data_IF_744502341173
#
_entry.id   IF_744502341173
#
_cell.length_a   1.000
_cell.length_b   1.000
_cell.length_c   1.000
_cell.angle_alpha   90.00
_cell.angle_beta   90.00
_cell.angle_gamma   90.00
#
_symmetry.space_group_name_H-M   'P 1'
#
loop_
_entity.id
_entity.type
_entity.pdbx_description
1 polymer ?
#
# COMPACT_ATOMS: atom_id res chain seq x y z
N UNK A 1 20.75 7.92 -22.06
CA UNK A 1 19.24 8.02 -21.60
C UNK A 1 18.70 9.43 -21.74
N UNK A 2 18.32 9.57 -23.33
CA UNK A 2 17.64 10.90 -23.98
C UNK A 2 16.38 10.64 -24.26
N UNK A 3 15.08 11.03 -23.42
CA UNK A 3 13.98 11.14 -23.78
C UNK A 3 12.87 10.90 -22.59
N UNK A 4 12.01 11.62 -22.77
CA UNK A 4 10.94 12.30 -21.74
C UNK A 4 10.81 12.73 -21.08
N UNK A 5 11.60 13.71 -20.26
CA UNK A 5 11.22 14.95 -19.72
C UNK A 5 11.60 16.32 -20.48
N UNK A 6 12.08 16.36 -21.67
CA UNK A 6 12.21 17.63 -22.26
C UNK A 6 10.00 18.04 -22.82
N UNK A 7 9.71 17.05 -23.08
CA UNK A 7 8.50 16.89 -23.69
C UNK A 7 7.19 17.73 -22.58
N UNK A 8 7.70 18.07 -21.62
CA UNK A 8 6.43 18.60 -20.37
C UNK A 8 6.24 19.67 -19.59
N UNK A 9 7.38 20.46 -20.26
CA UNK A 9 7.84 21.68 -19.91
C UNK A 9 7.43 22.52 -20.84
N UNK A 10 6.38 23.59 -20.63
CA UNK A 10 5.67 25.05 -21.30
C UNK A 10 6.92 25.70 -21.77
N UNK A 11 6.74 26.23 -22.14
CA UNK A 11 7.61 27.90 -22.42
C UNK A 11 9.17 27.47 -22.88
N UNK A 12 10.19 28.37 -22.51
CA UNK A 12 11.15 27.86 -23.02
C UNK A 12 12.21 26.81 -22.55
N UNK A 13 11.76 25.82 -21.59
CA UNK A 13 12.31 24.62 -20.78
C UNK A 13 13.53 24.96 -20.24
N UNK A 14 14.39 26.04 -20.03
CA UNK A 14 15.65 26.26 -19.27
C UNK A 14 15.90 25.03 -18.66
N UNK A 15 16.79 24.32 -18.66
CA UNK A 15 17.55 23.51 -17.80
C UNK A 15 18.53 24.46 -17.27
N UNK A 16 19.02 24.06 -15.96
CA UNK A 16 20.75 24.02 -15.05
C UNK A 16 21.66 23.26 -15.32
N UNK A 17 22.24 23.85 -15.72
CA UNK A 17 23.92 22.81 -15.99
C UNK A 17 24.57 23.31 -15.57
N UNK A 18 25.87 22.23 -14.81
CA UNK A 18 26.61 22.97 -13.84
C UNK A 18 27.95 22.58 -14.51
N UNK A 19 28.68 23.44 -14.38
CA UNK A 19 29.88 22.94 -14.43
C UNK A 19 30.65 22.16 -13.87
N UNK A 20 31.66 20.91 -14.17
CA UNK A 20 32.78 20.40 -13.72
C UNK A 20 33.96 20.58 -13.37
N UNK A 21 34.14 20.87 -12.16
CA UNK A 21 35.35 21.62 -11.28
C UNK A 21 36.90 20.96 -12.06
N UNK A 22 36.42 19.86 -11.91
CA UNK A 22 37.56 18.81 -12.57
C UNK A 22 37.61 18.51 -14.17
N UNK A 23 37.15 18.63 -14.95
CA UNK A 23 36.89 18.41 -16.46
C UNK A 23 36.56 19.82 -16.98
N UNK A 24 35.83 20.53 -16.12
CA UNK A 24 35.07 21.66 -17.24
C UNK A 24 33.76 21.64 -18.08
N UNK A 25 33.62 20.53 -18.62
CA UNK A 25 32.70 20.21 -18.89
C UNK A 25 31.18 20.15 -18.61
N UNK A 26 30.05 21.46 -19.22
CA UNK A 26 28.94 21.47 -18.40
C UNK A 26 28.01 20.14 -18.42
N UNK A 27 27.09 19.81 -17.37
CA UNK A 27 26.31 18.80 -17.74
C UNK A 27 25.12 19.17 -16.62
N UNK A 28 24.01 18.08 -17.01
CA UNK A 28 23.21 18.42 -16.45
C UNK A 28 22.52 17.16 -15.60
N UNK A 29 22.74 17.38 -13.90
CA UNK A 29 22.71 16.24 -12.99
C UNK A 29 21.51 15.14 -13.11
N UNK A 30 21.39 13.65 -13.47
CA UNK A 30 20.54 13.10 -13.23
C UNK A 30 19.72 13.34 -12.01
N UNK A 31 17.87 13.65 -12.15
CA UNK A 31 17.51 13.80 -11.22
C UNK A 31 16.98 12.32 -11.14
N UNK A 32 18.22 11.66 -9.80
CA UNK A 32 18.04 10.19 -9.68
C UNK A 32 18.96 9.77 -8.79
N UNK A 33 18.93 8.82 -8.36
CA UNK A 33 20.31 8.55 -7.66
C UNK A 33 21.47 7.96 -8.43
N UNK A 34 21.62 7.95 -9.98
CA UNK A 34 22.55 7.91 -10.66
C UNK A 34 23.34 9.35 -10.72
N UNK A 35 23.12 9.96 -10.12
CA UNK A 35 23.80 11.20 -9.90
C UNK A 35 25.41 11.03 -9.15
N UNK A 36 24.95 10.35 -8.13
CA UNK A 36 25.75 9.78 -7.17
C UNK A 36 26.63 8.82 -7.42
N UNK A 37 28.24 9.14 -6.71
CA UNK A 37 28.87 7.76 -6.59
C UNK A 37 29.17 7.51 -4.82
N UNK A 38 29.37 6.37 -4.76
CA UNK A 38 29.86 6.27 -3.53
C UNK A 38 31.31 5.93 -3.34
N UNK A 39 32.29 6.69 -2.68
CA UNK A 39 33.50 6.30 -2.30
C UNK A 39 33.87 6.66 -0.89
N UNK A 40 34.28 5.66 -0.34
CA UNK A 40 34.35 4.91 1.17
C UNK A 40 33.00 5.63 1.73
N UNK A 41 31.89 5.31 1.73
CA UNK A 41 30.92 5.96 2.22
C UNK A 41 30.55 7.42 2.20
N UNK A 42 31.28 8.07 1.31
CA UNK A 42 30.68 9.49 1.06
C UNK A 42 30.14 9.83 -0.35
N UNK A 43 29.18 10.40 -0.59
CA UNK A 43 28.57 10.45 -1.20
C UNK A 43 29.21 11.74 -2.55
N UNK A 44 29.64 11.39 -3.39
CA UNK A 44 30.28 12.39 -4.66
C UNK A 44 29.16 12.43 -5.43
N UNK A 45 29.35 13.64 -6.23
CA UNK A 45 28.06 13.92 -7.89
C UNK A 45 29.26 13.19 -8.63
N UNK A 46 28.44 12.31 -9.72
CA UNK A 46 29.01 11.88 -10.81
C UNK A 46 29.14 12.83 -11.81
N UNK A 47 29.99 13.25 -12.80
CA UNK A 47 30.07 13.90 -13.78
C UNK A 47 29.24 13.18 -14.86
N UNK A 48 28.26 13.16 -15.63
CA UNK A 48 27.64 12.39 -16.56
C UNK A 48 28.26 12.92 -18.14
N UNK A 49 29.30 13.47 -18.16
CA UNK A 49 30.47 14.08 -19.38
C UNK A 49 31.58 12.93 -19.10
N UNK A 50 32.56 12.54 -18.53
CA UNK A 50 33.82 12.71 -17.66
C UNK A 50 33.55 11.54 -17.12
N UNK A 51 32.64 10.85 -15.96
CA UNK A 51 32.94 10.09 -15.01
C UNK A 51 33.54 10.60 -13.52
N UNK A 52 33.99 11.97 -13.27
CA UNK A 52 34.38 12.58 -12.27
C UNK A 52 33.79 12.22 -10.92
N UNK A 53 34.46 12.39 -10.23
CA UNK A 53 33.52 12.37 -8.88
C UNK A 53 33.88 13.23 -8.08
N UNK A 54 32.68 14.57 -7.77
CA UNK A 54 33.34 15.72 -7.86
C UNK A 54 32.66 15.71 -6.17
N UNK A 55 33.69 16.50 -5.58
CA UNK A 55 33.43 16.17 -3.92
C UNK A 55 32.25 17.24 -2.95
N UNK A 56 31.88 17.32 -2.42
CA UNK A 56 30.59 18.62 -1.70
C UNK A 56 31.14 19.70 -1.53
N UNK A 57 32.12 20.06 -1.56
CA UNK A 57 32.99 21.09 -1.37
C UNK A 57 32.79 22.17 -2.21
N UNK A 58 33.11 21.58 -3.70
CA UNK A 58 32.96 22.12 -4.72
C UNK A 58 31.00 22.66 -4.88
N UNK A 59 30.27 22.36 -4.40
CA UNK A 59 29.37 22.72 -5.01
C UNK A 59 28.72 23.67 -5.01
N UNK A 60 28.90 24.22 -4.04
CA UNK A 60 28.65 25.90 -4.21
C UNK A 60 29.36 26.86 -5.55
N UNK A 61 30.66 26.41 -5.98
CA UNK A 61 31.10 26.89 -6.71
C UNK A 61 30.58 26.27 -8.10
N UNK A 62 30.44 25.22 -8.33
CA UNK A 62 29.30 24.56 -8.94
C UNK A 62 28.59 25.29 -9.51
N UNK A 63 27.55 25.47 -8.42
CA UNK A 63 26.35 25.88 -8.82
C UNK A 63 26.05 27.52 -8.94
N UNK A 64 27.49 28.50 -8.58
CA UNK A 64 27.55 29.76 -8.90
C UNK A 64 28.12 29.93 -10.51
N UNK A 65 28.54 28.77 -10.85
CA UNK A 65 29.01 28.43 -12.51
C UNK A 65 28.32 28.05 -13.16
N UNK A 66 27.28 27.36 -13.01
CA UNK A 66 26.12 27.19 -13.86
C UNK A 66 25.85 27.97 -14.79
N UNK A 67 24.98 27.66 -15.35
CA UNK A 67 24.59 28.03 -16.70
C UNK A 67 23.21 27.89 -17.15
N UNK A 68 22.22 28.49 -17.38
CA UNK A 68 20.92 28.21 -17.74
C UNK A 68 20.94 27.97 -19.10
N UNK A 69 20.32 26.84 -19.71
CA UNK A 69 20.22 26.25 -21.44
C UNK A 69 18.77 25.88 -21.75
N UNK A 70 18.37 26.62 -22.41
CA UNK A 70 16.86 26.67 -23.34
C UNK A 70 16.87 25.37 -23.81
N UNK A 71 15.65 24.64 -24.57
CA UNK A 71 15.27 23.89 -25.02
C UNK A 71 16.35 24.51 -26.76
N UNK A 72 16.48 23.17 -27.22
CA UNK A 72 16.98 23.67 -28.76
C UNK A 72 18.43 24.19 -28.25
N UNK A 73 19.23 24.59 -27.60
CA UNK A 73 20.30 24.98 -27.26
C UNK A 73 21.07 23.80 -26.42
N UNK A 74 22.66 24.22 -26.42
CA UNK A 74 23.62 23.39 -26.08
C UNK A 74 24.65 24.36 -25.40
N UNK A 75 25.42 23.99 -24.94
CA UNK A 75 26.76 24.93 -23.81
C UNK A 75 27.93 23.75 -24.70
N UNK A 76 28.92 24.87 -24.82
CA UNK A 76 30.18 24.18 -24.69
C UNK A 76 31.32 24.42 -23.53
N UNK A 77 32.34 23.45 -23.44
CA UNK A 77 33.27 23.87 -22.34
C UNK A 77 34.12 25.17 -21.70
N UNK A 78 33.58 26.23 -23.08
CA UNK A 78 34.14 27.69 -22.48
C UNK A 78 32.76 28.20 -21.91
N UNK A 79 32.09 27.82 -21.81
CA UNK A 79 30.52 28.76 -21.34
C UNK A 79 29.58 29.06 -22.56
N UNK A 80 30.03 28.63 -23.86
CA UNK A 80 29.26 29.58 -24.90
C UNK A 80 28.07 28.66 -25.23
N UNK A 81 26.86 29.66 -25.47
CA UNK A 81 25.57 28.70 -25.49
C UNK A 81 25.45 28.83 -27.09
N UNK A 82 25.42 28.18 -27.73
CA UNK A 82 24.61 27.70 -28.71
C UNK A 82 23.13 27.66 -28.78
N UNK A 83 23.09 27.64 -30.34
CA UNK A 83 21.30 26.97 -30.96
C UNK A 83 20.67 28.11 -30.74
N UNK A 84 18.99 27.81 -31.29
CA UNK A 84 17.54 28.94 -31.16
C UNK A 84 17.16 29.02 -29.98
N UNK A 85 16.99 29.45 -29.12
CA UNK A 85 16.02 29.97 -28.11
C UNK A 85 14.30 29.29 -28.45
N UNK A 86 13.58 28.54 -27.87
CA UNK A 86 12.02 28.70 -28.40
C UNK A 86 11.51 29.84 -28.25
N UNK A 87 10.84 30.75 -29.36
CA UNK A 87 10.18 31.63 -29.29
C UNK A 87 8.50 31.40 -28.88
N UNK A 88 8.54 31.83 -27.18
CA UNK A 88 7.89 31.46 -26.41
C UNK A 88 7.71 32.70 -25.54
N UNK A 89 6.11 32.97 -24.86
CA UNK A 89 5.98 34.14 -24.14
C UNK A 89 6.29 33.37 -23.11
N UNK A 90 6.74 32.45 -22.49
CA UNK A 90 6.96 31.83 -21.28
C UNK A 90 7.69 31.47 -20.69
N UNK A 91 8.54 32.02 -19.94
CA UNK A 91 10.25 31.27 -19.48
C UNK A 91 9.98 30.72 -17.95
N UNK A 92 10.37 29.19 -18.34
CA UNK A 92 10.15 28.45 -17.34
C UNK A 92 11.85 27.77 -17.24
N UNK A 93 12.21 27.36 -15.50
CA UNK A 93 13.20 26.96 -15.16
C UNK A 93 13.12 25.53 -14.46
N UNK A 94 14.01 24.28 -14.72
CA UNK A 94 13.88 23.29 -13.91
C UNK A 94 16.03 23.32 -13.30
N UNK A 95 15.55 22.67 -12.64
CA UNK A 95 17.10 22.18 -11.69
C UNK A 95 16.70 21.00 -11.17
N UNK A 96 17.62 20.26 -11.22
CA UNK A 96 17.38 19.03 -10.35
C UNK A 96 17.88 18.76 -9.38
N UNK A 97 17.51 17.96 -8.25
CA UNK A 97 17.51 17.81 -6.75
C UNK A 97 19.18 18.21 -6.18
N UNK A 98 20.22 17.54 -7.19
CA UNK A 98 21.61 17.30 -6.86
C UNK A 98 22.21 19.10 -6.97
N UNK A 99 21.34 20.12 -7.64
CA UNK A 99 22.00 21.29 -7.74
C UNK A 99 21.35 22.31 -7.39
N UNK A 100 20.32 21.53 -6.47
CA UNK A 100 19.31 22.92 -4.98
C UNK A 100 20.53 22.95 -3.79
N UNK A 101 20.37 24.12 -3.53
CA UNK A 101 21.29 24.57 -2.29
C UNK A 101 21.08 24.23 -1.07
N UNK A 102 19.63 24.05 -1.05
CA UNK A 102 19.30 24.02 0.74
C UNK A 102 19.29 22.25 0.92
N UNK A 103 20.05 21.50 -0.18
CA UNK A 103 20.17 20.02 0.16
C UNK A 103 21.60 19.48 -0.33
N UNK A 104 21.87 18.59 0.64
CA UNK A 104 23.11 18.07 0.30
C UNK A 104 23.21 16.69 -0.14
N UNK A 105 23.93 16.12 -1.15
CA UNK A 105 23.80 15.14 -1.67
C UNK A 105 23.75 13.95 -1.30
N UNK A 106 24.57 13.91 0.53
CA UNK A 106 24.56 12.71 1.34
C UNK A 106 22.93 12.29 1.84
N UNK A 107 22.23 13.86 1.92
CA UNK A 107 20.66 13.50 2.19
C UNK A 107 19.99 13.45 1.34
N UNK A 108 19.89 13.67 -0.27
CA UNK A 108 19.39 12.86 -0.97
C UNK A 108 19.93 11.57 -1.50
N UNK A 109 20.61 10.67 -1.39
CA UNK A 109 21.33 9.49 -1.03
C UNK A 109 20.00 8.95 -0.51
N UNK A 110 20.52 9.11 1.12
CA UNK A 110 19.91 8.29 2.21
C UNK A 110 18.47 8.37 2.41
N UNK A 111 17.57 9.71 2.08
CA UNK A 111 16.36 9.66 1.75
C UNK A 111 16.01 8.83 0.51
N UNK A 112 16.63 8.56 -0.49
CA UNK A 112 15.90 7.55 -1.68
C UNK A 112 16.13 6.10 -1.10
N UNK A 113 17.29 6.02 -0.31
CA UNK A 113 17.61 4.56 0.15
C UNK A 113 16.22 4.12 1.10
N UNK A 114 16.68 5.41 2.16
CA UNK A 114 15.21 4.82 3.21
C UNK A 114 13.77 4.52 2.19
N UNK A 115 13.59 5.31 1.28
CA UNK A 115 12.12 5.20 0.51
C UNK A 115 12.03 3.93 0.10
N UNK A 116 13.35 3.39 -0.64
CA UNK A 116 13.62 2.11 -1.55
C UNK A 116 13.15 1.14 -0.28
N UNK A 117 13.51 1.30 0.48
CA UNK A 117 13.47 0.31 2.03
C UNK A 117 12.16 0.44 2.84
N UNK A 118 11.64 0.93 2.61
CA UNK A 118 9.86 1.29 2.98
C UNK A 118 9.32 0.52 1.56
N UNK A 119 9.34 0.90 0.57
CA UNK A 119 8.76 0.74 -0.79
C UNK A 119 8.89 -1.28 -0.50
N UNK A 120 10.01 -1.83 -0.84
CA UNK A 120 10.62 -3.08 -0.36
C UNK A 120 10.35 -3.83 1.28
N UNK A 121 9.82 -2.94 2.03
CA UNK A 121 8.76 -3.56 3.37
C UNK A 121 7.25 -3.93 2.90
N UNK A 122 7.13 -2.72 2.30
CA UNK A 122 5.30 -2.48 2.40
C UNK A 122 4.80 -2.54 1.28
N UNK A 123 5.14 -2.57 -0.37
CA UNK A 123 4.84 -2.33 -1.55
C UNK A 123 4.71 -0.21 -1.81
N UNK A 124 4.75 -0.09 -0.91
CA UNK A 124 3.94 1.72 -1.17
C UNK A 124 4.85 2.03 -1.89
N UNK A 125 4.41 3.45 -2.49
CA UNK A 125 5.16 4.37 -3.49
C UNK A 125 5.53 5.43 -3.19
N UNK A 126 5.28 5.80 -1.64
CA UNK A 126 4.35 7.31 -1.51
C UNK A 126 5.74 7.90 -1.26
N UNK A 127 7.10 7.12 -0.61
CA UNK A 127 8.26 7.74 0.07
C UNK A 127 8.51 8.25 -1.51
N UNK A 128 8.93 6.91 -2.24
CA UNK A 128 9.53 7.44 -3.26
C UNK A 128 9.28 8.37 -4.36
N UNK A 129 7.66 8.54 -4.26
CA UNK A 129 7.45 9.44 -4.81
C UNK A 129 7.65 11.00 -4.53
N UNK A 130 7.49 10.83 -3.30
CA UNK A 130 8.15 12.40 -2.55
C UNK A 130 9.21 13.03 -2.55
N UNK A 131 9.95 11.69 -2.50
CA UNK A 131 11.51 12.03 -2.59
C UNK A 131 12.29 12.25 -3.82
N UNK A 132 11.36 12.00 -5.12
CA UNK A 132 11.86 12.15 -6.49
C UNK A 132 11.03 13.33 -7.16
N UNK A 133 10.21 13.82 -6.59
CA UNK A 133 9.36 15.12 -6.90
C UNK A 133 9.83 15.74 -6.25
N UNK A 134 9.33 16.41 -4.91
CA UNK A 134 10.19 17.22 -3.51
C UNK A 134 11.93 17.52 -3.64
N UNK A 135 12.38 16.42 -3.67
CA UNK A 135 13.99 16.20 -3.58
C UNK A 135 14.55 16.23 -4.70
N UNK A 136 14.31 16.04 -5.64
CA UNK A 136 14.63 15.36 -6.99
C UNK A 136 14.69 16.29 -7.58
N UNK A 137 13.29 17.10 -7.59
CA UNK A 137 12.71 17.55 -8.76
C UNK A 137 12.07 17.18 -9.78
N UNK A 138 11.90 16.05 -9.66
CA UNK A 138 10.94 15.34 -11.01
C UNK A 138 10.27 14.52 -10.97
N UNK A 139 9.07 14.56 -11.64
CA UNK A 139 8.02 13.64 -12.15
C UNK A 139 8.44 11.90 -11.48
N UNK A 140 7.09 11.92 -10.85
CA UNK A 140 7.30 10.22 -10.26
C UNK A 140 6.78 9.81 -11.26
N UNK A 141 6.64 8.73 -12.18
CA UNK A 141 6.07 7.62 -12.70
C UNK A 141 6.07 6.43 -11.52
N UNK A 142 4.85 6.09 -11.01
CA UNK A 142 4.67 4.99 -10.52
C UNK A 142 4.92 3.39 -11.22
N UNK A 143 5.46 2.26 -10.29
CA UNK A 143 6.41 1.55 -10.97
C UNK A 143 5.38 0.79 -11.55
N UNK A 144 4.01 0.52 -11.29
CA UNK A 144 2.64 -0.16 -11.69
C UNK A 144 1.70 0.54 -13.18
N UNK A 145 2.10 1.68 -13.05
CA UNK A 145 1.52 2.16 -14.88
C UNK A 145 2.02 0.85 -15.82
N UNK A 146 0.76 0.60 -16.74
CA UNK A 146 0.91 -0.14 -17.48
C UNK A 146 1.32 -1.50 -17.15
N UNK A 147 1.06 -1.63 -16.36
CA UNK A 147 1.69 -3.36 -16.13
C UNK A 147 0.47 -3.77 -15.56
N UNK A 148 -0.11 -5.11 -16.72
CA UNK A 148 -1.22 -5.73 -16.40
C UNK A 148 -1.33 -6.76 -15.74
N UNK A 149 -1.70 -7.56 -14.72
CA UNK A 149 -1.12 -8.20 -13.92
C UNK A 149 -1.79 -9.52 -15.16
N UNK A 150 -1.03 -10.57 -15.10
CA UNK A 150 -1.17 -11.78 -15.27
C UNK A 150 -1.66 -12.71 -14.32
N UNK A 151 -3.29 -13.08 -14.74
CA UNK A 151 -3.84 -13.91 -13.44
C UNK A 151 -3.36 -15.48 -13.29
N UNK A 152 -2.87 -16.02 -14.78
CA UNK A 152 -2.40 -17.10 -14.74
C UNK A 152 -0.74 -17.03 -13.84
N UNK A 153 -0.45 -15.85 -13.66
CA UNK A 153 1.45 -15.97 -13.74
C UNK A 153 0.75 -15.73 -11.75
N UNK A 154 -0.21 -15.36 -10.90
CA UNK A 154 -0.70 -15.75 -9.56
C UNK A 154 -0.97 -16.50 -9.40
N UNK A 155 -1.77 -17.54 -10.16
CA UNK A 155 -2.40 -18.47 -9.61
C UNK A 155 -1.32 -19.82 -9.84
N UNK A 156 0.17 -19.15 -10.50
CA UNK A 156 1.02 -20.45 -10.23
C UNK A 156 1.86 -20.23 -9.07
N UNK A 157 1.63 -19.52 -7.99
CA UNK A 157 2.31 -18.96 -6.85
C UNK A 157 1.39 -19.27 -5.73
N UNK A 158 0.31 -20.41 -6.08
CA UNK A 158 -0.51 -20.87 -5.65
C UNK A 158 0.20 -22.41 -4.45
N UNK A 159 0.07 -22.10 -3.52
CA UNK A 159 0.62 -22.78 -2.06
C UNK A 159 -0.27 -23.81 -1.56
N UNK A 160 -0.10 -25.25 -1.05
CA UNK A 160 -0.97 -26.11 -0.50
C UNK A 160 -1.41 -25.42 1.22
N UNK A 161 -2.06 -24.68 1.29
CA UNK A 161 -2.43 -24.33 2.40
C UNK A 161 -4.12 -24.80 3.21
N UNK A 162 -4.03 -24.74 4.12
CA UNK A 162 -5.68 -25.60 4.84
C UNK A 162 -6.80 -24.08 4.60
N UNK A 163 -7.55 -24.75 3.86
CA UNK A 163 -8.53 -23.71 4.07
C UNK A 163 -9.31 -23.17 5.69
N UNK A 164 -9.85 -22.24 5.57
CA UNK A 164 -10.11 -21.53 7.48
C UNK A 164 -9.33 -21.97 8.54
N UNK A 165 -8.16 -22.33 8.33
CA UNK A 165 -7.01 -22.48 9.13
C UNK A 165 -5.87 -21.63 8.88
N UNK A 166 -5.43 -20.81 10.26
CA UNK A 166 -4.52 -19.46 10.77
C UNK A 166 -3.15 -20.83 10.11
N UNK A 167 -2.88 -19.97 9.06
CA UNK A 167 -1.08 -20.71 9.20
C UNK A 167 -0.18 -20.43 10.01
N UNK A 168 1.26 -21.00 10.03
CA UNK A 168 2.10 -20.70 11.06
C UNK A 168 2.62 -19.16 10.55
N UNK A 169 2.97 -18.14 10.95
CA UNK A 169 3.59 -17.23 10.55
C UNK A 169 3.12 -16.22 10.72
N UNK A 170 1.53 -16.33 11.08
CA UNK A 170 0.31 -15.20 11.20
C UNK A 170 0.00 -14.93 12.79
N UNK A 171 0.32 -13.55 13.20
CA UNK A 171 0.03 -13.07 14.56
C UNK A 171 -1.47 -12.76 14.71
N UNK A 172 -2.48 -11.64 13.79
CA UNK A 172 -3.77 -11.62 13.88
C UNK A 172 -4.43 -11.72 12.56
N UNK A 173 -5.58 -11.92 12.90
CA UNK A 173 -6.53 -11.73 11.19
C UNK A 173 -7.06 -10.11 11.00
N UNK A 174 -7.24 -9.52 10.23
CA UNK A 174 -8.50 -9.20 10.05
C UNK A 174 -9.55 -9.64 8.74
N UNK A 175 -10.88 -8.83 8.76
CA UNK A 175 -11.75 -9.04 7.67
C UNK A 175 -12.17 -8.01 6.78
N UNK A 176 -12.16 -7.93 5.93
CA UNK A 176 -12.67 -6.80 4.52
C UNK A 176 -14.42 -7.62 4.70
N UNK A 177 -15.26 -6.73 4.42
CA UNK A 177 -16.51 -7.21 3.96
C UNK A 177 -17.30 -5.93 2.93
N UNK A 178 -17.65 -6.41 1.86
CA UNK A 178 -17.98 -5.73 0.57
C UNK A 178 -19.49 -6.05 0.68
N UNK A 179 -20.27 -4.55 0.60
CA UNK A 179 -21.44 -4.82 0.87
C UNK A 179 -22.35 -4.64 -0.37
N UNK A 180 -22.96 -5.82 -0.84
CA UNK A 180 -24.02 -5.95 -2.30
C UNK A 180 -25.01 -6.21 -2.26
N UNK A 181 -25.60 -5.92 -2.83
CA UNK A 181 -27.27 -6.17 -3.01
C UNK A 181 -28.00 -6.71 -2.51
N UNK A 182 -27.13 -7.85 -2.33
CA UNK A 182 -27.88 -9.76 -2.02
C UNK A 182 -27.29 -10.45 -1.08
N UNK A 183 -25.87 -9.86 -0.77
CA UNK A 183 -24.89 -10.94 -0.33
C UNK A 183 -23.42 -9.72 0.28
N UNK A 184 -23.33 -10.20 1.55
CA UNK A 184 -21.93 -10.12 2.26
C UNK A 184 -20.38 -10.59 1.47
N UNK A 185 -19.89 -9.97 0.95
CA UNK A 185 -18.74 -10.53 -0.06
C UNK A 185 -17.48 -10.01 0.93
N UNK A 186 -16.88 -11.35 1.77
CA UNK A 186 -15.88 -11.75 3.21
C UNK A 186 -15.15 -11.89 2.41
N UNK A 187 -13.85 -11.33 2.96
CA UNK A 187 -12.36 -11.59 3.10
C UNK A 187 -11.40 -11.95 4.25
N UNK A 188 -11.25 -13.03 4.39
CA UNK A 188 -9.91 -12.77 5.73
C UNK A 188 -8.37 -13.08 5.60
N UNK A 189 -7.68 -12.52 5.91
CA UNK A 189 -6.09 -11.81 5.62
C UNK A 189 -5.60 -12.39 7.40
N UNK A 190 -4.80 -13.49 7.30
CA UNK A 190 -4.00 -13.22 8.14
C UNK A 190 -2.45 -12.43 7.98
N UNK A 191 -2.51 -11.88 9.11
CA UNK A 191 -0.82 -11.14 9.12
C UNK A 191 0.30 -11.24 9.67
N UNK A 192 1.42 -10.93 8.85
CA UNK A 192 2.54 -11.49 9.76
C UNK A 192 3.80 -10.73 9.64
N UNK A 193 4.88 -10.95 10.38
CA UNK A 193 6.34 -10.06 10.12
C UNK A 193 6.07 -9.23 9.03
N UNK A 194 6.40 -7.58 9.50
CA UNK A 194 6.32 -6.89 8.21
C UNK A 194 5.16 -6.44 7.09
N UNK A 195 3.89 -7.56 7.84
CA UNK A 195 2.40 -7.39 6.62
C UNK A 195 2.76 -8.14 5.89
N UNK A 196 3.66 -9.62 5.60
CA UNK A 196 2.90 -10.80 4.76
C UNK A 196 2.08 -10.94 5.35
N UNK A 197 1.68 -11.73 4.47
CA UNK A 197 0.10 -11.94 4.25
C UNK A 197 -0.91 -13.22 3.92
N UNK A 198 -1.27 -13.88 4.51
CA UNK A 198 -1.96 -15.36 3.52
C UNK A 198 -3.55 -14.71 3.50
N UNK A 199 -4.18 -15.50 2.42
CA UNK A 199 -5.29 -15.73 2.28
C UNK A 199 -5.85 -17.31 3.75
N UNK A 200 -7.08 -16.60 4.20
CA UNK A 200 -7.17 -17.60 5.48
C UNK A 200 -8.83 -18.06 4.67
N UNK A 201 -9.55 -17.24 4.23
CA UNK A 201 -11.06 -17.44 3.98
C UNK A 201 -11.62 -16.56 3.10
N UNK A 202 -12.50 -17.02 2.13
CA UNK A 202 -12.88 -15.94 0.89
C UNK A 202 -14.40 -16.83 0.27
N UNK A 203 -15.57 -16.05 1.38
CA UNK A 203 -16.75 -16.82 0.96
C UNK A 203 -18.33 -15.83 0.96
N UNK A 204 -19.23 -15.89 0.69
CA UNK A 204 -19.99 -15.06 0.86
C UNK A 204 -21.27 -15.18 1.60
N UNK A 205 -21.76 -14.40 2.45
CA UNK A 205 -23.03 -14.44 3.09
C UNK A 205 -24.16 -14.06 2.45
N UNK A 206 -24.85 -14.82 1.76
CA UNK A 206 -25.81 -14.66 0.89
C UNK A 206 -27.56 -15.19 1.81
N UNK A 207 -27.57 -15.97 3.40
CA UNK A 207 -28.55 -16.51 3.54
C UNK A 207 -29.08 -16.10 5.12
N UNK A 208 -30.12 -15.60 5.30
CA UNK A 208 -30.39 -15.06 6.93
C UNK A 208 -31.12 -15.85 7.30
N UNK A 209 -31.01 -16.69 8.36
CA UNK A 209 -32.32 -17.27 9.55
C UNK A 209 -33.29 -16.13 10.14
N UNK A 210 -33.95 -16.35 10.20
CA UNK A 210 -35.05 -15.28 10.76
C UNK A 210 -36.41 -16.04 11.47
N UNK A 211 -36.22 -15.71 12.98
CA UNK A 211 -37.21 -15.90 13.56
C UNK A 211 -38.82 -16.03 13.09
N UNK A 212 -39.32 -17.44 12.75
CA UNK A 212 -40.61 -17.56 12.78
C UNK A 212 -40.84 -17.33 10.93
N UNK A 213 -39.55 -17.97 10.53
CA UNK A 213 -39.17 -18.33 8.51
C UNK A 213 -39.06 -19.52 8.92
N UNK A 214 -39.60 -20.69 8.46
CA UNK A 214 -39.16 -21.86 8.36
C UNK A 214 -37.82 -22.25 7.41
N UNK A 215 -37.40 -21.35 6.34
CA UNK A 215 -36.43 -21.07 5.26
C UNK A 215 -35.53 -19.97 5.42
N UNK A 216 -34.60 -20.09 5.27
CA UNK A 216 -33.40 -19.15 5.27
C UNK A 216 -33.83 -18.06 4.07
N UNK A 217 -33.61 -16.91 4.17
CA UNK A 217 -34.20 -16.12 3.29
C UNK A 217 -32.92 -15.34 2.57
N UNK A 218 -32.87 -14.72 1.43
CA UNK A 218 -31.91 -13.54 0.70
C UNK A 218 -31.59 -12.15 1.60
N UNK A 219 -30.42 -11.84 2.02
CA UNK A 219 -29.60 -10.54 2.36
C UNK A 219 -30.36 -9.57 1.92
N UNK A 220 -30.57 -8.71 2.15
CA UNK A 220 -31.24 -7.40 1.74
C UNK A 220 -30.50 -5.98 2.86
N UNK A 221 -29.64 -5.98 2.53
CA UNK A 221 -28.14 -5.12 3.32
C UNK A 221 -28.84 -4.06 3.42
N UNK A 222 -29.40 -2.82 1.70
CA UNK A 222 -30.06 -2.01 2.17
C UNK A 222 -31.23 -1.34 3.08
N UNK A 223 -32.08 -2.41 3.34
CA UNK A 223 -33.67 -2.58 3.57
C UNK A 223 -34.02 -3.07 5.17
N UNK A 224 -32.75 -4.15 5.12
CA UNK A 224 -33.02 -4.72 7.17
C UNK A 224 -31.57 -3.90 7.45
N UNK A 225 -31.81 -3.83 8.52
CA UNK A 225 -30.23 -3.79 9.48
C UNK A 225 -30.51 -5.11 10.09
N UNK A 226 -30.87 -6.17 10.38
CA UNK A 226 -30.85 -7.46 11.19
C UNK A 226 -30.08 -8.21 10.42
N UNK A 227 -30.08 -8.17 8.79
CA UNK A 227 -29.04 -8.72 8.37
C UNK A 227 -27.47 -8.35 8.40
N UNK A 228 -27.33 -7.17 8.52
CA UNK A 228 -25.85 -6.67 9.32
C UNK A 228 -25.63 -7.39 10.39
N UNK A 229 -26.63 -7.99 11.58
CA UNK A 229 -25.92 -8.67 12.76
C UNK A 229 -25.06 -10.05 12.12
N UNK A 230 -25.40 -10.34 10.91
CA UNK A 230 -24.54 -11.52 10.06
C UNK A 230 -22.68 -10.98 10.05
N UNK A 231 -22.48 -9.90 10.40
CA UNK A 231 -20.85 -9.58 10.14
C UNK A 231 -20.87 -9.87 11.56
N UNK A 232 -21.34 -9.17 12.58
CA UNK A 232 -21.26 -9.71 14.16
C UNK A 232 -21.02 -10.82 14.46
N UNK A 233 -21.69 -11.97 13.74
CA UNK A 233 -22.05 -13.71 13.66
C UNK A 233 -20.87 -14.56 13.51
N UNK A 234 -20.76 -14.03 11.76
CA UNK A 234 -20.25 -14.84 10.79
C UNK A 234 -18.93 -14.28 10.33
N UNK A 235 -18.74 -13.08 10.93
CA UNK A 235 -17.44 -12.54 10.96
C UNK A 235 -16.05 -12.52 12.19
N UNK A 236 -17.14 -10.99 12.90
CA UNK A 236 -16.15 -10.56 13.71
C UNK A 236 -16.19 -11.68 15.41
N UNK A 237 -17.45 -12.76 15.02
CA UNK A 237 -17.67 -13.52 16.23
C UNK A 237 -16.97 -14.92 15.27
N UNK A 238 -16.68 -15.61 14.34
CA UNK A 238 -16.10 -16.50 13.74
C UNK A 238 -14.54 -16.70 13.65
N UNK A 239 -14.63 -17.87 14.41
CA UNK A 239 -12.91 -18.24 14.94
C UNK A 239 -12.50 -18.96 13.74
N UNK A 240 -11.00 -18.64 13.89
CA UNK A 240 -9.94 -19.81 12.71
C UNK A 240 -9.21 -20.50 13.44
N UNK A 241 -9.61 -21.87 13.35
CA UNK A 241 -8.28 -22.91 14.10
C UNK A 241 -6.47 -22.70 13.63
N UNK A 242 -6.12 -22.75 14.30
CA UNK A 242 -4.78 -22.40 13.90
C UNK A 242 -3.65 -23.62 13.34
N UNK A 243 -3.16 -23.84 12.57
CA UNK A 243 -2.85 -24.72 12.13
C UNK A 243 -1.50 -26.03 12.99
N UNK A 244 -1.28 -25.38 14.33
CA UNK A 244 -0.75 -25.95 15.01
C UNK A 244 -1.31 -26.45 16.73
N UNK A 245 -2.66 -25.41 16.54
CA UNK A 245 -3.00 -26.10 17.76
C UNK A 245 -4.97 -25.80 16.88
N UNK A 246 -5.73 -26.65 17.03
CA UNK A 246 -6.57 -27.08 16.25
C UNK A 246 -7.64 -27.12 17.54
N UNK A 247 -7.39 -26.81 18.72
CA UNK A 247 -8.14 -26.59 19.73
C UNK A 247 -7.98 -25.42 20.01
N UNK A 248 -7.69 -24.43 19.40
CA UNK A 248 -7.75 -22.48 19.34
C UNK A 248 -7.96 -22.48 18.30
N UNK A 249 -8.60 -20.96 18.44
CA UNK A 249 -8.65 -20.25 17.04
C UNK A 249 -8.28 -18.61 17.40
N UNK A 250 -8.41 -18.29 16.38
CA UNK A 250 -7.90 -16.61 16.09
C UNK A 250 -9.53 -16.08 15.73
N UNK A 251 -10.03 -14.87 16.33
CA UNK A 251 -11.23 -14.19 16.09
C UNK A 251 -10.49 -13.10 15.29
N UNK A 252 -11.34 -12.29 13.82
CA UNK A 252 -10.60 -11.21 13.29
C UNK A 252 -10.29 -10.14 14.53
N UNK A 253 -9.12 -9.55 14.74
CA UNK A 253 -8.90 -8.81 15.54
C UNK A 253 -9.85 -7.26 14.88
N UNK A 254 -9.92 -7.47 14.07
CA UNK A 254 -10.69 -5.97 13.40
C UNK A 254 -11.22 -6.14 11.84
N UNK A 255 -12.17 -6.00 11.73
CA UNK A 255 -13.24 -5.81 10.45
C UNK A 255 -13.73 -4.85 9.73
N UNK A 256 -13.30 -4.77 8.54
CA UNK A 256 -13.46 -3.44 7.69
C UNK A 256 -14.49 -3.85 6.82
N UNK A 257 -15.49 -2.39 7.05
CA UNK A 257 -16.75 -2.81 5.98
C UNK A 257 -17.36 -1.56 5.02
N UNK A 258 -17.63 -1.73 4.01
CA UNK A 258 -17.65 -0.76 3.22
C UNK A 258 -19.33 0.28 3.93
N UNK A 259 -18.59 1.46 3.79
CA UNK A 259 -20.13 2.19 4.11
C UNK A 259 -20.51 2.86 2.80
N UNK A 260 -19.66 2.92 1.82
CA UNK A 260 -20.96 2.98 0.00
C UNK A 260 -21.55 2.02 -0.22
N UNK A 261 -22.78 2.11 -0.80
CA UNK A 261 -23.58 0.93 -1.14
C UNK A 261 -24.91 2.19 -2.03
N UNK A 262 -25.41 0.79 -2.29
CA UNK A 262 -26.81 1.24 -3.01
C UNK A 262 -27.41 1.87 -2.24
N UNK A 263 -28.63 2.83 -2.44
CA UNK A 263 -29.48 3.71 -1.94
C UNK A 263 -30.14 3.40 -0.70
N UNK A 264 -29.83 3.49 0.74
CA UNK A 264 -29.95 3.27 1.84
C UNK A 264 -29.26 2.39 2.42
N UNK A 265 -27.84 1.78 1.71
CA UNK A 265 -26.91 1.03 2.97
C UNK A 265 -26.15 1.86 3.63
N UNK A 266 -26.11 2.84 3.59
CA UNK A 266 -25.22 3.70 4.03
C UNK A 266 -25.92 4.26 5.24
N UNK A 267 -27.14 4.13 5.20
CA UNK A 267 -27.80 4.66 6.43
C UNK A 267 -27.93 3.29 7.75
N UNK A 268 -27.82 2.36 6.86
CA UNK A 268 -28.19 1.07 7.64
C UNK A 268 -26.29 0.48 8.98
N UNK A 269 -25.46 0.83 7.46
CA UNK A 269 -24.12 0.86 8.04
C UNK A 269 -23.63 1.84 8.65
N UNK A 270 -24.63 3.04 9.28
CA UNK A 270 -24.11 3.91 10.54
C UNK A 270 -24.68 3.45 11.56
N UNK A 271 -26.47 2.97 11.36
CA UNK A 271 -27.20 2.36 12.28
C UNK A 271 -26.38 1.32 13.06
N UNK A 272 -25.95 -0.26 12.42
CA UNK A 272 -25.12 -1.21 12.87
C UNK A 272 -23.95 -0.42 13.77
N UNK A 273 -23.15 0.38 13.12
CA UNK A 273 -22.19 1.18 13.85
C UNK A 273 -22.73 1.26 15.28
N UNK A 274 -23.71 2.16 15.04
CA UNK A 274 -24.30 2.59 16.54
C UNK A 274 -24.69 1.72 17.20
N UNK A 275 -24.87 0.67 16.94
CA UNK A 275 -25.47 -0.61 17.63
C UNK A 275 -24.24 -1.04 18.33
N UNK A 276 -23.62 -1.44 17.49
CA UNK A 276 -22.13 -2.34 18.13
C UNK A 276 -21.47 -1.46 18.69
N UNK A 277 -21.82 0.10 19.26
CA UNK A 277 -21.29 0.79 19.83
C UNK A 277 -21.76 0.57 21.54
N UNK A 278 -23.25 0.74 21.61
CA UNK A 278 -24.01 -0.09 22.29
C UNK A 278 -23.52 -1.14 23.05
N UNK A 279 -23.17 -2.07 22.10
CA UNK A 279 -22.93 -3.37 22.65
C UNK A 279 -21.32 -3.60 23.21
N UNK A 280 -20.85 -2.76 22.75
CA UNK A 280 -19.09 -2.49 23.06
C UNK A 280 -18.31 -3.11 21.95
N UNK A 281 -18.53 -3.64 20.82
CA UNK A 281 -18.13 -4.21 19.62
C UNK A 281 -17.29 -3.05 18.62
N UNK A 282 -17.40 -1.87 19.34
CA UNK A 282 -17.24 -0.56 17.71
C UNK A 282 -15.71 -0.69 17.52
N UNK A 283 -14.77 -1.17 18.87
CA UNK A 283 -13.71 -1.46 18.32
C UNK A 283 -13.04 -2.52 17.59
N UNK A 284 -13.77 -3.45 17.26
CA UNK A 284 -13.89 -4.82 16.74
C UNK A 284 -14.39 -3.92 14.75
N UNK A 285 -14.66 -3.15 14.27
CA UNK A 285 -14.95 -2.68 13.26
C UNK A 285 -14.14 -1.19 12.46
N UNK A 286 -14.56 -1.22 11.23
CA UNK A 286 -13.65 -0.22 10.87
C UNK A 286 -14.89 0.24 9.59
N UNK A 287 -15.29 1.12 9.67
CA UNK A 287 -16.42 1.61 9.07
C UNK A 287 -15.46 2.56 7.58
N UNK A 288 -15.22 2.23 6.73
CA UNK A 288 -14.59 2.38 5.52
C UNK A 288 -15.51 2.84 4.53
N UNK A 289 -14.89 4.30 3.43
CA UNK A 289 -15.54 4.55 2.47
C UNK A 289 -14.39 4.99 1.33
N UNK A 290 -14.53 4.61 0.22
CA UNK A 290 -13.56 4.97 -0.92
C UNK A 290 -13.33 6.47 -1.18
N UNK A 291 -12.35 7.20 -1.35
CA UNK A 291 -11.90 8.12 -1.26
C UNK A 291 -11.47 8.66 -3.38
N UNK A 292 -11.81 9.56 -3.21
CA UNK A 292 -12.01 10.15 -4.69
C UNK A 292 -10.68 11.30 -5.35
N UNK A 293 -9.96 11.22 -4.30
CA UNK A 293 -8.45 12.19 -4.21
C UNK A 293 -7.39 10.92 -4.99
N UNK A 294 -6.75 11.40 -5.90
CA UNK A 294 -5.11 10.86 -6.32
C UNK A 294 -3.91 11.21 -4.99
N UNK A 295 -4.61 12.38 -4.68
CA UNK A 295 -3.57 12.56 -3.46
C UNK A 295 -3.94 12.95 -2.25
N UNK A 296 -3.15 12.38 -1.26
CA UNK A 296 -3.64 12.37 0.31
C UNK A 296 -3.55 10.97 1.19
N UNK A 297 -3.32 11.20 2.73
CA UNK A 297 -3.02 10.01 3.26
C UNK A 297 -3.34 8.52 3.17
N UNK A 298 -3.14 7.40 2.97
CA UNK A 298 -3.86 5.87 3.10
C UNK A 298 -5.00 5.62 3.18
N UNK A 299 -4.92 6.45 5.26
CA UNK A 299 -6.12 6.48 5.58
C UNK A 299 -6.13 7.90 5.76
N UNK A 300 -7.64 8.19 6.09
CA UNK A 300 -8.14 9.73 6.47
C UNK A 300 -9.28 9.48 7.65
N UNK A 301 -9.60 9.14 9.09
CA UNK A 301 -10.35 9.39 9.49
C UNK A 301 -11.12 11.06 9.60
N UNK A 302 -12.85 9.97 9.34
CA UNK A 302 -13.28 11.56 9.14
C UNK A 302 -14.42 11.04 10.02
N UNK A 303 -15.23 12.16 10.46
CA UNK A 303 -16.64 12.30 10.84
C UNK A 303 -18.06 12.94 10.74
N UNK A 304 -18.20 11.90 9.24
CA UNK A 304 -19.06 12.79 8.70
C UNK A 304 -20.67 13.26 9.23
N UNK A 305 -20.80 14.59 9.07
CA UNK A 305 -21.61 15.75 9.37
C UNK A 305 -22.63 16.27 8.41
N UNK A 306 -23.84 15.44 8.70
CA UNK A 306 -24.80 15.70 7.04
C UNK A 306 -26.02 17.23 7.99
N UNK A 307 -25.78 17.38 9.15
CA UNK A 307 -26.92 18.72 10.23
C UNK A 307 -26.71 20.12 8.99
N UNK A 308 -25.57 20.64 8.02
CA UNK A 308 -25.13 21.37 7.65
C UNK A 308 -25.89 21.23 6.07
N UNK A 309 -25.90 20.36 5.23
CA UNK A 309 -26.62 19.96 3.80
C UNK A 309 -27.65 19.51 3.60
N UNK A 310 -28.59 20.50 3.27
CA UNK A 310 -30.24 19.89 2.75
C UNK A 310 -30.10 19.12 1.83
N UNK A 311 -29.45 18.75 0.95
CA UNK A 311 -29.46 17.86 -0.15
C UNK A 311 -29.01 16.11 0.11
N UNK A 312 -28.69 16.33 1.66
CA UNK A 312 -27.88 14.85 1.78
C UNK A 312 -29.24 13.82 3.27
N UNK A 313 -30.18 13.12 2.77
CA UNK A 313 -30.92 12.67 4.03
C UNK A 313 -30.35 11.71 4.44
N UNK A 314 -28.86 11.27 5.01
CA UNK A 314 -28.22 10.12 5.98
C UNK A 314 -27.96 11.39 7.21
N UNK A 315 -28.73 10.87 8.16
CA UNK A 315 -28.60 11.84 9.63
C UNK A 315 -27.36 10.92 10.59
N UNK A 316 -26.18 11.60 9.52
CA UNK A 316 -24.67 11.52 9.92
C UNK A 316 -24.40 12.86 10.92
N UNK A 317 -24.42 12.32 12.37
CA UNK A 317 -24.61 13.55 13.44
C UNK A 317 -23.08 13.96 14.07
N UNK A 318 -22.27 13.51 13.07
CA UNK A 318 -20.67 13.59 13.90
C UNK A 318 -20.19 12.53 14.57
N UNK A 319 -20.95 11.07 15.09
CA UNK A 319 -20.85 10.38 15.34
C UNK A 319 -20.23 8.85 15.30
N UNK A 320 -20.38 8.95 13.93
CA UNK A 320 -19.55 7.73 13.58
C UNK A 320 -18.44 7.62 12.68
N UNK A 321 -17.76 7.39 13.42
CA UNK A 321 -15.71 7.40 12.61
C UNK A 321 -15.88 6.85 11.11
N UNK A 322 -15.75 7.36 9.72
CA UNK A 322 -15.55 6.82 8.71
C UNK A 322 -14.36 7.11 8.20
N UNK A 323 -13.61 6.22 7.79
CA UNK A 323 -12.20 5.99 7.56
C UNK A 323 -12.20 6.08 5.78
N UNK A 324 -11.87 7.23 5.03
CA UNK A 324 -11.72 7.28 3.93
C UNK A 324 -10.53 6.91 3.32
N UNK A 325 -10.55 5.77 2.40
CA UNK A 325 -8.98 5.30 2.24
C UNK A 325 -9.07 5.63 0.53
N UNK A 326 -7.23 6.18 0.54
CA UNK A 326 -7.00 6.39 -0.75
C UNK A 326 -6.62 4.96 -1.51
N UNK A 327 -7.76 4.57 -2.15
CA UNK A 327 -8.15 3.27 -2.61
C UNK A 327 -6.60 3.56 -3.75
N UNK A 328 -6.24 4.15 -4.49
CA UNK A 328 -5.44 4.43 -5.38
C UNK A 328 -4.10 3.66 -4.56
N UNK A 329 -3.47 4.39 -3.82
CA UNK A 329 -2.21 3.91 -2.82
C UNK A 329 -2.29 2.75 -2.11
N UNK A 330 -3.79 1.97 -1.66
CA UNK A 330 -3.65 1.36 -1.05
C UNK A 330 -3.38 -0.16 -1.77
N UNK A 331 -3.88 -0.31 -3.34
CA UNK A 331 -3.66 -1.04 -4.83
C UNK A 331 -2.46 -0.89 -5.33
N UNK A 332 -1.78 0.27 -5.50
CA UNK A 332 -0.41 0.20 -5.44
C UNK A 332 0.63 -0.27 -4.50
N UNK A 333 0.40 -0.25 -3.52
CA UNK A 333 0.95 -1.36 -2.26
C UNK A 333 0.86 -2.44 -2.23
N UNK A 334 -0.34 -2.94 -2.60
CA UNK A 334 -0.43 -4.31 -2.63
C UNK A 334 -0.16 -5.01 -4.04
N UNK A 335 -0.15 -4.51 -4.91
CA UNK A 335 0.58 -4.74 -6.63
C UNK A 335 2.02 -4.77 -6.45
N UNK A 336 2.37 -3.59 -5.73
CA UNK A 336 4.05 -3.93 -5.14
C UNK A 336 4.73 -5.19 -4.63
N UNK A 337 3.97 -5.58 -3.47
CA UNK A 337 3.53 -6.74 -2.75
C UNK A 337 3.40 -7.96 -3.36
N UNK A 338 2.63 -8.24 -4.76
CA UNK A 338 2.36 -9.07 -5.74
C UNK A 338 3.50 -9.31 -6.22
N UNK A 339 4.45 -8.65 -6.62
CA UNK A 339 5.73 -8.63 -7.51
C UNK A 339 6.56 -9.02 -7.04
N UNK A 340 6.53 -9.20 -5.76
CA UNK A 340 7.61 -9.94 -4.75
C UNK A 340 7.47 -11.69 -4.94
N UNK A 341 8.92 -12.67 -5.38
CA UNK A 341 8.94 -13.56 -5.31
C UNK A 341 8.99 -14.48 -4.33
N UNK A 342 9.85 -13.94 -3.43
CA UNK A 342 10.44 -14.64 -2.10
C UNK A 342 9.25 -13.78 -0.98
N UNK A 343 8.87 -15.11 0.26
CA UNK A 343 8.35 -15.29 1.25
C UNK A 343 9.42 -14.19 2.30
N UNK A 344 8.34 -13.63 3.12
CA UNK A 344 8.77 -12.25 3.66
C UNK A 344 8.09 -11.11 3.85
N UNK A 345 8.72 -9.95 4.23
CA UNK A 345 7.75 -8.70 4.66
C UNK A 345 6.97 -8.55 3.09
N UNK A 346 5.92 -7.70 3.44
CA UNK A 346 5.11 -7.59 2.49
C UNK A 346 4.29 -8.91 0.86
N UNK A 347 4.98 -9.89 1.10
CA UNK A 347 4.56 -10.92 0.43
C UNK A 347 3.45 -11.55 0.89
N UNK A 348 2.66 -12.03 -0.69
CA UNK A 348 1.09 -12.63 -0.45
C UNK A 348 1.39 -13.78 -0.55
N UNK A 349 0.70 -14.82 0.51
CA UNK A 349 0.59 -16.48 0.01
C UNK A 349 -0.90 -16.67 -0.30
N UNK A 350 -0.86 -17.26 -1.37
CA UNK A 350 -2.83 -17.63 -2.14
C UNK A 350 -2.58 -19.13 -1.91
N UNK A 351 -3.72 -19.76 -1.26
CA UNK A 351 -4.18 -21.40 -1.09
C UNK A 351 -4.21 -21.93 -2.74
N UNK A 352 -3.83 -23.19 -2.38
CA UNK A 352 -4.38 -23.82 -3.67
C UNK A 352 -6.07 -24.06 -3.99
N UNK A 353 -6.55 -24.13 -2.74
CA UNK A 353 -8.63 -23.58 -2.90
C UNK A 353 -8.52 -22.57 -3.35
N UNK A 354 -8.09 -21.83 -3.78
CA UNK A 354 -8.74 -20.58 -4.93
C UNK A 354 -9.10 -20.83 -5.80
N UNK A 355 -9.42 -20.68 -6.59
CA UNK A 355 -10.13 -21.21 -7.93
C UNK A 355 -9.84 -19.79 -8.99
N UNK A 356 -9.52 -19.87 -10.28
CA UNK A 356 -9.19 -18.87 -11.57
C UNK A 356 -9.83 -18.05 -10.75
N UNK A 357 -11.49 -17.74 -10.81
CA UNK A 357 -11.94 -16.46 -10.97
C UNK A 357 -11.57 -15.44 -9.52
N UNK A 358 -10.85 -16.03 -8.56
CA UNK A 358 -10.28 -15.28 -7.68
C UNK A 358 -8.78 -14.55 -8.29
N UNK A 359 -8.10 -14.95 -9.02
CA UNK A 359 -7.14 -14.63 -9.56
C UNK A 359 -7.38 -13.72 -11.11
N UNK A 360 -8.25 -14.37 -11.93
CA UNK A 360 -9.17 -13.24 -12.84
C UNK A 360 -9.53 -11.70 -12.01
N UNK A 361 -10.48 -11.94 -10.69
CA UNK A 361 -10.84 -10.82 -10.15
C UNK A 361 -9.34 -9.76 -9.33
N UNK A 362 -8.15 -10.41 -8.81
CA UNK A 362 -7.03 -9.65 -8.89
C UNK A 362 -6.40 -9.25 -9.99
N UNK A 363 -6.93 -9.53 -11.30
CA UNK A 363 -6.16 -9.02 -12.40
C UNK A 363 -6.86 -7.88 -12.96
N UNK A 364 -8.24 -7.60 -12.71
CA UNK A 364 -9.40 -7.30 -13.75
C UNK A 364 -9.06 -6.07 -13.47
N UNK A 365 -7.96 -5.32 -12.85
CA UNK A 365 -7.75 -3.58 -12.86
C UNK A 365 -6.52 -2.97 -13.53
N UNK A 366 -6.25 -2.31 -14.50
CA UNK A 366 -5.15 -1.65 -14.77
C UNK A 366 -4.95 -0.52 -14.19
N UNK A 367 -3.74 -0.19 -13.82
CA UNK A 367 -2.95 1.08 -13.21
C UNK A 367 -2.67 2.15 -14.61
N UNK A 368 -3.81 2.80 -14.46
CA UNK A 368 -3.79 4.00 -15.23
C UNK A 368 -2.84 5.35 -15.03
N UNK A 369 -2.71 6.40 -15.08
CA UNK A 369 -2.04 7.92 -14.45
C UNK A 369 -3.25 8.46 -13.97
N UNK A 370 -4.41 7.91 -14.22
CA UNK A 370 -5.76 8.85 -13.42
C UNK A 370 -6.03 7.89 -12.01
N UNK A 371 -5.53 6.61 -12.09
CA UNK A 371 -5.82 5.42 -10.87
C UNK A 371 -6.18 4.39 -11.31
N UNK A 372 -6.59 3.11 -10.58
CA UNK A 372 -7.06 1.92 -10.76
C UNK A 372 -8.34 2.03 -11.48
N UNK A 373 -8.25 1.57 -13.37
CA UNK A 373 -9.68 1.35 -13.87
C UNK A 373 -9.92 0.00 -14.21
N UNK A 374 -10.86 -0.44 -14.31
CA UNK A 374 -11.47 -1.57 -14.63
C UNK A 374 -11.87 -1.95 -15.85
N UNK A 375 -11.42 -1.78 -16.75
CA UNK A 375 -11.55 -1.39 -18.52
C UNK A 375 -12.36 -2.81 -18.91
N UNK A 376 -12.38 -3.28 -18.72
CA UNK A 376 -13.15 -4.63 -18.71
C UNK A 376 -14.57 -4.82 -18.23
N UNK A 377 -14.70 -4.03 -17.50
CA UNK A 377 -15.75 -4.28 -16.51
C UNK A 377 -16.17 -5.54 -15.69
N UNK A 378 -15.07 -6.50 -15.55
CA UNK A 378 -15.18 -7.57 -15.06
C UNK A 378 -15.42 -7.53 -13.33
N UNK A 379 -15.69 -8.88 -12.99
CA UNK A 379 -15.46 -9.02 -10.96
C UNK A 379 -14.14 -8.08 -10.75
N UNK A 380 -14.21 -7.58 -9.82
CA UNK A 380 -12.91 -6.96 -8.86
C UNK A 380 -13.00 -7.12 -7.53
N UNK A 381 -13.59 -7.35 -6.67
CA UNK A 381 -14.24 -7.55 -5.81
C UNK A 381 -12.94 -8.41 -4.53
N UNK A 382 -12.06 -9.33 -4.99
CA UNK A 382 -10.31 -9.48 -4.33
C UNK A 382 -9.88 -8.33 -3.98
N UNK A 383 -9.35 -7.60 -5.13
CA UNK A 383 -8.64 -6.46 -5.26
C UNK A 383 -9.12 -5.48 -4.07
N UNK A 384 -10.30 -5.05 -4.11
CA UNK A 384 -10.90 -4.02 -3.25
C UNK A 384 -10.72 -4.83 -1.90
N UNK A 385 -11.20 -5.96 -1.73
CA UNK A 385 -11.56 -6.47 -0.23
C UNK A 385 -10.29 -7.00 0.05
N UNK A 386 -8.96 -6.56 -1.09
CA UNK A 386 -7.53 -7.31 -0.38
C UNK A 386 -6.83 -5.49 0.18
N UNK A 387 -7.76 -4.18 -0.07
CA UNK A 387 -7.24 -3.01 -0.35
C UNK A 387 -7.82 -2.92 1.18
N UNK A 388 -9.24 -3.15 1.51
CA UNK A 388 -9.63 -2.88 2.69
C UNK A 388 -9.01 -3.80 3.94
N UNK A 389 -8.65 -5.00 3.86
CA UNK A 389 -7.69 -5.65 4.79
C UNK A 389 -6.19 -5.31 4.94
N UNK A 390 -5.64 -4.08 3.91
CA UNK A 390 -4.69 -3.60 4.10
C UNK A 390 -4.98 -2.24 5.14
N UNK A 391 -6.21 -1.21 4.76
CA UNK A 391 -6.78 -0.47 5.67
C UNK A 391 -6.85 -0.86 6.90
N UNK A 392 -7.55 -1.83 7.19
CA UNK A 392 -7.21 -2.67 8.61
C UNK A 392 -6.31 -2.99 9.43
N UNK A 393 -5.17 -3.33 8.63
CA UNK A 393 -3.89 -3.84 9.05
C UNK A 393 -3.00 -2.22 9.23
N UNK A 394 -3.10 -1.19 8.78
CA UNK A 394 -2.42 0.32 8.74
C UNK A 394 -3.34 0.72 10.17
N UNK A 395 -4.30 0.72 10.44
CA UNK A 395 -5.12 1.37 11.52
C UNK A 395 -4.72 0.37 13.02
N UNK A 396 -4.52 -0.71 13.03
CA UNK A 396 -3.68 -1.88 13.74
C UNK A 396 -2.05 -1.38 13.92
N UNK A 397 -1.57 0.20 13.57
CA UNK A 397 -0.49 0.39 13.16
C UNK A 397 0.65 -0.87 12.69
N UNK A 398 0.29 -1.84 12.05
CA UNK A 398 0.83 -3.32 11.52
C UNK A 398 2.12 -3.01 10.69
N UNK A 399 2.54 -1.42 10.48
CA UNK A 399 3.55 -1.48 10.00
C UNK A 399 4.61 -0.85 10.67
N UNK A 400 4.33 -0.22 11.76
CA UNK A 400 5.20 0.19 12.98
C UNK A 400 4.43 -0.83 14.18
N UNK A 401 4.19 -1.80 14.16
CA UNK A 401 4.08 -3.12 15.10
C UNK A 401 5.60 -3.68 15.40
N UNK A 402 5.92 -3.47 16.71
CA UNK A 402 7.16 -4.62 17.18
C UNK A 402 6.65 -5.60 17.23
N UNK A 403 6.78 -6.53 16.06
CA UNK A 403 6.73 -7.62 16.16
C UNK A 403 7.10 -8.36 17.38
N UNK A 404 8.46 -8.58 18.08
CA UNK A 404 9.08 -9.14 18.75
C UNK A 404 8.72 -9.47 20.21
N UNK A 405 7.71 -8.29 20.39
CA UNK A 405 6.78 -7.43 21.86
C UNK A 405 5.78 -7.08 21.32
N UNK A 406 4.75 -8.25 20.51
CA UNK A 406 3.27 -7.72 20.30
C UNK A 406 2.28 -7.25 21.07
N UNK A 407 1.26 -6.32 21.28
CA UNK A 407 0.64 -6.56 21.87
C UNK A 407 -0.41 -7.65 22.25
N UNK A 408 -0.92 -7.84 23.56
CA UNK A 408 -1.71 -9.26 23.71
C UNK A 408 -2.73 -9.73 22.01
N UNK A 409 -3.00 -8.49 21.49
CA UNK A 409 -4.23 -8.94 20.82
C UNK A 409 -3.32 -9.55 18.98
N UNK A 410 -1.98 -9.03 19.29
CA UNK A 410 -1.78 -9.31 17.96
C UNK A 410 -0.85 -10.65 18.57
N UNK A 411 -0.38 -11.32 19.63
CA UNK A 411 0.17 -12.38 19.93
C UNK A 411 -0.62 -13.65 19.88
N UNK A 412 -0.54 -14.26 18.97
CA UNK A 412 -1.28 -15.38 18.33
C UNK A 412 -1.35 -16.42 19.87
N UNK A 413 -0.80 -16.56 20.51
CA UNK A 413 -0.55 -17.76 21.96
C UNK A 413 -1.44 -17.17 22.86
N UNK A 414 -1.25 -15.85 22.77
CA UNK A 414 -2.39 -14.65 24.01
C UNK A 414 -3.64 -14.40 23.47
N UNK A 415 -4.23 -14.16 22.08
CA UNK A 415 -5.06 -13.43 21.33
C UNK A 415 -5.89 -15.27 21.32
N UNK A 416 -5.47 -16.14 21.04
CA UNK A 416 -6.36 -17.18 20.93
C UNK A 416 -7.17 -17.74 21.55
N UNK A 417 -8.22 -17.78 21.41
CA UNK A 417 -9.26 -18.64 22.06
C UNK A 417 -9.96 -20.21 22.58
N UNK A 418 -9.96 -20.58 23.58
CA UNK A 418 -10.61 -22.30 22.80
C UNK A 418 -11.46 -22.47 22.07
N UNK A 419 -11.40 -23.57 21.03
CA UNK A 419 -12.90 -23.88 20.25
C UNK A 419 -13.51 -25.25 20.54
N UNK A 420 -14.52 -25.35 20.74
CA UNK A 420 -15.20 -26.25 20.96
C UNK A 420 -14.80 -27.11 19.89
N UNK A 421 -13.97 -28.18 20.53
CA UNK A 421 -13.89 -29.67 19.52
C UNK A 421 -14.27 -30.98 20.01
N UNK A 422 -14.89 -31.44 19.02
CA UNK A 422 -14.97 -32.43 18.93
C UNK A 422 -13.66 -32.51 18.56
N UNK A 423 -12.99 -33.99 19.23
CA UNK A 423 -11.81 -34.39 19.49
C UNK A 423 -10.94 -34.43 17.99
N UNK A 424 -10.05 -33.83 17.74
CA UNK A 424 -9.08 -33.92 16.82
C UNK A 424 -7.67 -33.44 17.16
N UNK A 425 -6.83 -34.84 17.62
CA UNK A 425 -5.59 -34.61 18.25
C UNK A 425 -4.68 -33.59 17.67
N UNK A 426 -4.05 -32.71 18.49
CA UNK A 426 -2.81 -31.58 18.82
C UNK A 426 -1.86 -32.59 17.13
N UNK A 427 -1.41 -31.58 16.52
CA UNK A 427 -0.05 -32.09 15.73
C UNK A 427 0.54 -31.69 16.30
N UNK A 428 2.10 -32.29 16.58
CA UNK A 428 3.55 -31.66 17.43
C UNK A 428 3.89 -30.54 17.60
N UNK A 429 3.97 -29.79 18.39
CA UNK A 429 4.46 -28.72 19.08
C UNK A 429 5.38 -28.23 18.12
N UNK A 430 5.73 -27.44 17.24
CA UNK A 430 7.23 -26.69 16.96
C UNK A 430 7.83 -26.90 18.03
N UNK A 431 9.21 -26.97 17.73
CA UNK A 431 10.42 -26.58 18.82
C UNK A 431 9.99 -24.98 18.84
N UNK A 432 10.53 -24.35 19.70
CA UNK A 432 11.27 -23.35 20.19
C UNK A 432 11.78 -22.73 19.20
N UNK A 433 12.67 -23.11 18.81
CA UNK A 433 14.31 -22.54 17.90
C UNK A 433 13.41 -22.50 16.75
N UNK A 434 12.09 -22.15 15.99
CA UNK A 434 11.66 -21.78 14.51
C UNK A 434 10.98 -20.11 14.80
N UNK A 435 10.71 -19.70 16.13
CA UNK A 435 10.75 -18.65 16.50
C UNK A 435 11.55 -17.70 16.23
N UNK A 436 12.45 -17.80 16.78
CA UNK A 436 13.72 -17.36 17.73
C UNK A 436 14.27 -17.38 15.96
N UNK A 437 14.50 -18.55 15.43
CA UNK A 437 15.07 -18.07 13.81
C UNK A 437 14.61 -17.41 12.86
N UNK A 438 12.86 -16.81 13.37
CA UNK A 438 12.38 -16.16 12.51
C UNK A 438 12.56 -14.44 12.75
N UNK A 439 12.98 -14.08 14.16
CA UNK A 439 13.40 -13.16 14.76
C UNK A 439 15.10 -13.13 14.74
N UNK A 440 16.16 -14.08 14.65
CA UNK A 440 17.35 -13.79 14.43
C UNK A 440 18.11 -13.88 13.20
N UNK A 441 16.99 -14.34 12.15
CA UNK A 441 17.41 -13.37 10.61
C UNK A 441 17.59 -11.62 10.61
N UNK A 442 17.31 -11.56 11.51
CA UNK A 442 17.83 -9.99 11.78
C UNK A 442 19.91 -9.28 12.37
N UNK A 443 20.18 -10.90 12.83
CA UNK A 443 21.39 -10.36 13.75
C UNK A 443 22.71 -11.52 12.51
N UNK A 444 22.32 -12.23 11.12
CA UNK A 444 23.47 -11.88 10.16
C UNK A 444 24.16 -10.20 10.13
N UNK A 445 24.63 -9.45 10.30
CA UNK A 445 25.79 -8.75 10.38
C UNK A 445 25.64 -8.46 9.15
N UNK A 446 25.54 -6.49 9.41
CA UNK A 446 26.16 -5.78 8.48
C UNK A 446 27.54 -5.10 8.57
N UNK A 447 28.31 -6.25 7.79
CA UNK A 447 29.56 -6.10 8.40
C UNK A 447 30.47 -6.68 7.34
N UNK A 448 30.08 -7.62 6.29
CA UNK A 448 30.21 -8.18 5.00
C UNK A 448 30.36 -7.70 3.66
N UNK A 449 30.20 -5.97 3.80
CA UNK A 449 30.38 -5.40 2.57
C UNK A 449 31.07 -4.16 3.05
N UNK A 450 31.87 -4.27 3.25
CA UNK A 450 33.46 -3.26 2.88
C UNK A 450 33.99 -3.21 1.46
#
# INVERSE_FOLDING_TARGET
MQGHFRDLRPGDAQALVLACPECGEYFTSPPSTDAFALVKDEVFLACVANGCAIPTTEKAAMNRAGRWVAAGQTIDRNGGIHGEEPKTKIASYWLTGPAAAYQSWASLWRKHRAAETIYQKTGSEEALKSVMTGDFGTAYKPRQIGDARDAKALATRAEPLAKRVVPVGVFFLTAAVDIQKNRFVVQVIGWGVGGERWMVDRYNIKWASRDGEVAAVTVAPASRLEDWNLITTDVIGKPYPLAWDGSRGLLPALTAYDTAGEAGATEQAYRYYRQLRKDGLAGKVMPIKGGSGLSGPRLQLTYPDSTTRNDRKANARGEVPVYILNTTALKDAIAGGLGRQEAGPGYTHFPDWLGDWFFDEMAAEVRTAKGWENPAKRRNEALDLMAYNLAAFLKLNGETLNWERPPAWADPDRAAIPLATDAIPPPPKPAAKRWNALLDLKSTRAEDLL
#
